data_IF_365450973163
#
_entry.id   IF_365450973163
#
_cell.length_a   1.000
_cell.length_b   1.000
_cell.length_c   1.000
_cell.angle_alpha   90.00
_cell.angle_beta   90.00
_cell.angle_gamma   90.00
#
_symmetry.space_group_name_H-M   'P 1'
#
loop_
_entity.id
_entity.type
_entity.pdbx_description
1 polymer ?
#
# COMPACT_ATOMS: atom_id res chain seq x y z
N UNK A 1 -10.13 22.62 1.49
CA UNK A 1 -8.47 22.08 1.32
C UNK A 1 -8.55 21.22 0.02
N UNK A 2 -9.65 21.80 -0.73
CA UNK A 2 -9.66 20.73 -2.78
C UNK A 2 -8.53 21.43 -3.04
N UNK A 3 -8.07 22.40 -3.09
CA UNK A 3 -6.90 22.98 -3.98
C UNK A 3 -5.16 22.48 -3.02
N UNK A 4 -5.26 22.43 -2.09
CA UNK A 4 -3.77 22.07 -1.26
C UNK A 4 -3.76 20.39 -1.32
N UNK A 5 -2.73 19.91 -2.00
CA UNK A 5 -2.96 18.84 -2.53
C UNK A 5 -1.71 17.50 -1.77
N UNK A 6 -0.34 18.69 -1.44
CA UNK A 6 0.34 18.39 -0.92
C UNK A 6 1.06 19.12 0.07
N UNK A 7 1.10 18.57 1.58
CA UNK A 7 0.93 19.44 2.73
C UNK A 7 1.85 18.30 3.88
N UNK A 8 2.65 19.04 4.65
CA UNK A 8 2.91 17.99 5.66
C UNK A 8 2.02 18.11 6.50
N UNK A 9 1.78 19.11 7.41
CA UNK A 9 0.97 19.51 8.24
C UNK A 9 0.12 20.46 7.84
N UNK A 10 -1.62 20.92 8.25
CA UNK A 10 -2.26 21.76 7.88
C UNK A 10 -2.56 22.82 8.90
N UNK A 11 -2.75 23.89 9.76
CA UNK A 11 -2.89 24.00 10.32
C UNK A 11 -3.61 25.58 9.77
N UNK A 12 -5.12 25.24 10.29
CA UNK A 12 -6.33 25.97 9.93
C UNK A 12 -7.20 26.98 10.47
N UNK A 13 -7.05 28.51 10.65
CA UNK A 13 -7.52 29.50 11.17
C UNK A 13 -6.50 30.23 12.17
N UNK A 14 -6.85 31.05 12.94
CA UNK A 14 -6.22 31.81 13.56
C UNK A 14 -5.92 31.42 14.86
N UNK A 15 -6.65 30.55 15.23
CA UNK A 15 -6.38 30.02 17.16
C UNK A 15 -5.50 28.78 16.66
N UNK A 16 -5.06 28.37 15.44
CA UNK A 16 -4.06 26.58 15.09
C UNK A 16 -3.15 27.39 14.88
N UNK A 17 -2.06 27.94 15.44
CA UNK A 17 -0.34 28.15 15.56
C UNK A 17 0.33 26.82 15.44
N UNK A 18 1.14 27.06 14.77
CA UNK A 18 2.38 25.96 14.23
C UNK A 18 2.62 25.09 15.79
N UNK A 19 2.98 26.10 16.69
CA UNK A 19 3.51 25.72 18.16
C UNK A 19 2.62 24.38 18.85
N UNK A 20 1.12 24.60 18.48
CA UNK A 20 0.26 23.47 19.10
C UNK A 20 0.67 22.04 18.43
N UNK A 21 1.36 22.61 16.83
CA UNK A 21 1.19 20.78 16.25
C UNK A 21 2.91 20.49 16.30
N UNK A 22 3.32 21.54 17.29
CA UNK A 22 4.92 20.89 17.55
C UNK A 22 4.93 20.13 19.01
N UNK A 23 4.14 20.76 19.88
CA UNK A 23 3.92 20.48 21.21
C UNK A 23 2.95 19.64 21.39
N UNK A 24 1.77 19.54 21.23
CA UNK A 24 0.89 19.34 22.07
C UNK A 24 -0.46 18.58 21.73
N UNK A 25 -0.42 19.45 20.08
CA UNK A 25 -1.53 18.81 19.66
C UNK A 25 -2.37 17.80 18.97
N UNK A 26 -1.38 16.91 19.54
CA UNK A 26 -1.52 15.16 19.14
C UNK A 26 -0.65 14.35 17.76
N UNK A 27 -0.53 15.77 16.87
CA UNK A 27 -0.43 15.33 15.73
C UNK A 27 1.31 15.33 15.21
N UNK A 28 1.91 14.30 14.49
CA UNK A 28 3.27 14.33 14.88
C UNK A 28 4.31 15.31 14.06
N UNK A 29 5.21 16.28 14.54
CA UNK A 29 5.91 17.31 13.94
C UNK A 29 7.21 17.01 13.04
N UNK A 30 7.18 15.30 13.06
CA UNK A 30 8.69 15.04 11.72
C UNK A 30 7.72 14.83 10.39
N UNK A 31 7.83 15.82 10.14
CA UNK A 31 7.07 16.08 8.93
C UNK A 31 8.26 15.99 7.52
N UNK A 32 7.65 15.79 6.37
CA UNK A 32 8.38 16.14 4.96
C UNK A 32 8.97 17.32 4.52
N UNK A 33 10.19 17.16 4.42
CA UNK A 33 10.45 18.58 3.83
C UNK A 33 11.30 18.67 2.54
N UNK A 34 11.45 19.53 1.90
CA UNK A 34 12.54 19.98 0.90
C UNK A 34 11.47 19.36 -0.25
N UNK A 35 10.08 19.21 -0.79
CA UNK A 35 8.93 19.14 -1.40
C UNK A 35 8.44 17.45 -1.23
N UNK A 36 8.77 17.04 -0.46
CA UNK A 36 9.16 15.27 -0.51
C UNK A 36 7.48 15.22 0.24
N UNK A 37 6.74 16.28 0.44
CA UNK A 37 4.94 16.10 0.96
C UNK A 37 4.42 16.02 -0.38
N UNK A 38 4.75 15.82 -1.64
CA UNK A 38 4.15 15.04 -2.71
C UNK A 38 4.01 13.91 -2.87
N UNK A 39 4.79 13.05 -2.10
CA UNK A 39 4.79 11.74 -1.92
C UNK A 39 4.98 10.84 -1.04
N UNK A 40 5.21 11.63 0.09
CA UNK A 40 5.51 11.02 1.58
C UNK A 40 4.74 11.59 2.60
N UNK A 41 4.00 10.88 3.48
CA UNK A 41 3.23 11.78 4.62
C UNK A 41 4.40 12.62 5.95
N UNK A 42 3.54 13.02 7.07
CA UNK A 42 4.44 12.79 7.92
C UNK A 42 4.74 11.41 8.98
N UNK A 43 5.67 11.41 9.87
CA UNK A 43 5.96 10.05 10.92
C UNK A 43 4.55 9.67 11.12
N UNK A 44 4.17 8.53 11.54
CA UNK A 44 2.96 8.06 11.52
C UNK A 44 3.40 6.84 12.13
N UNK A 45 2.29 6.20 13.38
CA UNK A 45 2.84 4.64 13.73
C UNK A 45 2.92 3.22 12.87
N UNK A 46 2.28 3.44 11.81
CA UNK A 46 2.65 2.57 10.49
C UNK A 46 3.69 2.78 9.62
N UNK A 47 4.72 3.80 9.86
CA UNK A 47 6.28 4.16 9.84
C UNK A 47 6.78 2.67 10.90
N UNK A 48 6.51 2.68 11.95
CA UNK A 48 6.92 1.87 12.64
C UNK A 48 6.77 0.04 12.46
N UNK A 49 5.71 0.15 11.53
CA UNK A 49 4.72 -1.40 11.24
C UNK A 49 5.66 -1.82 10.23
N UNK A 50 5.79 -3.38 9.88
CA UNK A 50 5.77 -3.66 9.15
C UNK A 50 4.92 -4.51 8.38
N UNK A 51 4.45 -3.89 7.05
CA UNK A 51 3.31 -4.60 6.19
C UNK A 51 3.14 -6.39 6.24
N UNK A 52 2.90 -7.05 6.43
CA UNK A 52 3.20 -8.73 5.92
C UNK A 52 1.56 -9.09 5.14
N UNK A 53 2.11 -9.35 4.47
CA UNK A 53 0.94 -9.96 3.15
C UNK A 53 1.04 -11.75 2.92
N UNK A 54 -0.55 -12.35 3.32
CA UNK A 54 -0.76 -13.90 3.17
C UNK A 54 -1.56 -14.33 2.31
N UNK A 55 -1.35 -15.32 1.09
CA UNK A 55 -2.56 -15.75 0.48
C UNK A 55 -2.71 -17.48 0.88
N UNK A 56 -3.87 -17.87 1.44
CA UNK A 56 -4.39 -19.15 1.15
C UNK A 56 -5.39 -19.21 0.27
N UNK A 57 -4.74 -20.30 -0.39
CA UNK A 57 -6.07 -20.82 -1.47
C UNK A 57 -6.51 -21.82 -0.94
N UNK A 58 -7.73 -22.67 -0.92
CA UNK A 58 -8.37 -23.63 -1.05
C UNK A 58 -8.45 -24.10 -2.48
N UNK A 59 -8.68 -25.29 -2.78
CA UNK A 59 -8.19 -26.26 -4.36
C UNK A 59 -9.63 -25.49 -5.23
N UNK A 60 -11.28 -25.40 -4.74
CA UNK A 60 -11.77 -24.22 -5.54
C UNK A 60 -10.92 -22.95 -5.87
N UNK A 61 -10.53 -21.93 -4.44
CA UNK A 61 -9.79 -20.59 -5.28
C UNK A 61 -8.71 -21.02 -6.33
N UNK A 62 -7.58 -21.95 -6.00
CA UNK A 62 -6.93 -22.05 -6.87
C UNK A 62 -6.94 -22.58 -7.93
N UNK A 63 -7.55 -23.50 -8.09
CA UNK A 63 -8.72 -23.73 -9.24
C UNK A 63 -9.18 -22.80 -10.57
N UNK A 64 -9.76 -22.08 -9.58
CA UNK A 64 -10.35 -20.88 -10.17
C UNK A 64 -9.73 -19.49 -11.03
N UNK A 65 -8.55 -19.69 -10.26
CA UNK A 65 -7.56 -18.81 -10.80
C UNK A 65 -6.59 -19.33 -11.50
N UNK A 66 -6.50 -20.37 -12.14
CA UNK A 66 -5.36 -21.32 -12.46
C UNK A 66 -5.22 -20.81 -14.02
N UNK A 67 -6.65 -20.83 -14.70
CA UNK A 67 -6.39 -20.15 -16.15
C UNK A 67 -6.28 -19.01 -16.58
N UNK A 68 -6.52 -17.92 -16.02
CA UNK A 68 -6.07 -16.72 -16.02
C UNK A 68 -4.22 -16.89 -15.43
N UNK A 69 -3.61 -17.30 -14.63
CA UNK A 69 -2.95 -16.94 -13.94
C UNK A 69 -1.56 -17.97 -14.61
N UNK A 70 -2.51 -19.12 -15.87
CA UNK A 70 -1.46 -20.07 -16.73
C UNK A 70 -1.35 -18.86 -17.57
N UNK A 71 -2.49 -18.20 -18.28
CA UNK A 71 -2.08 -17.32 -19.99
C UNK A 71 -1.33 -16.11 -19.23
N UNK A 72 -1.11 -15.32 -17.86
CA UNK A 72 0.00 -14.29 -17.84
C UNK A 72 0.95 -15.17 -17.95
N UNK A 73 1.51 -16.03 -16.88
CA UNK A 73 2.82 -16.85 -17.05
C UNK A 73 3.13 -16.96 -18.03
N UNK A 74 2.68 -17.99 -19.52
CA UNK A 74 2.81 -17.96 -20.94
C UNK A 74 3.09 -17.32 -21.70
N UNK A 75 2.58 -16.34 -21.17
CA UNK A 75 2.89 -14.70 -21.91
C UNK A 75 4.11 -13.84 -21.79
N UNK A 76 4.22 -14.19 -20.10
CA UNK A 76 5.94 -13.72 -19.52
C UNK A 76 6.64 -14.79 -20.46
N UNK A 77 6.41 -15.72 -20.15
CA UNK A 77 7.71 -16.62 -20.84
C UNK A 77 7.84 -17.98 -19.86
N UNK A 78 7.28 -17.57 -18.36
CA UNK A 78 7.44 -18.57 -17.39
C UNK A 78 7.18 -19.68 -16.94
N UNK A 79 7.37 -20.65 -17.82
CA UNK A 79 7.22 -21.80 -17.71
C UNK A 79 6.63 -22.81 -16.39
N UNK A 80 7.78 -22.84 -15.68
CA UNK A 80 7.96 -22.75 -13.67
C UNK A 80 5.89 -22.53 -13.25
N UNK A 81 6.40 -21.36 -13.58
CA UNK A 81 4.96 -20.54 -13.02
C UNK A 81 3.87 -21.25 -13.62
N UNK A 82 3.54 -21.15 -14.84
CA UNK A 82 2.35 -21.94 -15.60
C UNK A 82 1.94 -23.09 -14.92
N UNK A 83 2.88 -24.33 -15.04
CA UNK A 83 3.23 -25.80 -14.70
C UNK A 83 2.70 -25.44 -13.27
N UNK A 84 3.47 -24.61 -12.24
CA UNK A 84 2.82 -24.95 -10.90
C UNK A 84 1.14 -24.51 -10.39
N UNK A 85 0.68 -23.94 -11.75
CA UNK A 85 -1.06 -23.34 -11.11
C UNK A 85 -1.83 -24.23 -12.22
N UNK A 86 -0.82 -24.81 -13.36
CA UNK A 86 -1.77 -26.08 -14.02
C UNK A 86 -1.90 -27.43 -13.29
N UNK A 87 -0.77 -27.67 -12.32
CA UNK A 87 -1.00 -28.62 -11.51
C UNK A 87 -2.41 -28.50 -10.60
N UNK A 88 -2.87 -27.27 -10.36
CA UNK A 88 -4.00 -27.26 -9.64
C UNK A 88 -5.24 -26.37 -9.49
N UNK A 89 -5.40 -26.57 -11.75
CA UNK A 89 -6.56 -26.83 -12.13
C UNK A 89 -7.70 -28.37 -11.92
N UNK A 90 -8.64 -27.81 -11.53
CA UNK A 90 -9.41 -28.85 -11.42
C UNK A 90 -9.92 -29.24 -13.21
N UNK A 91 -9.22 -30.63 -13.55
CA UNK A 91 -9.25 -31.09 -14.65
C UNK A 91 -10.95 -31.86 -14.73
N UNK A 92 -11.77 -30.76 -14.97
CA UNK A 92 -13.23 -31.35 -15.30
C UNK A 92 -13.25 -32.47 -16.33
#
# INVERSE_FOLDING_TARGET
MNLCTAYGAAFVGNMSPVPFGDYIGGTNHTLPTQGRARFSGGLWTGTFLRPLTSLTLNSIGASSLSEDGITLAETEGLKAHSLSMALRRNKL
#
